data_IF_444437848796
#
_entry.id   IF_444437848796
#
_cell.length_a   1.000
_cell.length_b   1.000
_cell.length_c   1.000
_cell.angle_alpha   90.00
_cell.angle_beta   90.00
_cell.angle_gamma   90.00
#
_symmetry.space_group_name_H-M   'P 1'
#
loop_
_entity.id
_entity.type
_entity.pdbx_description
1 polymer ?
#
# COMPACT_ATOMS: atom_id res chain seq x y z
N UNK A 1 -25.16 -23.48 -25.40
CA UNK A 1 -25.70 -23.69 -24.21
C UNK A 1 -24.23 -24.98 -23.59
N UNK A 2 -24.04 -26.02 -24.33
CA UNK A 2 -23.42 -27.04 -24.22
C UNK A 2 -21.42 -25.88 -23.44
N UNK A 3 -20.84 -25.34 -24.41
CA UNK A 3 -20.03 -24.61 -24.04
C UNK A 3 -19.79 -23.56 -23.13
N UNK A 4 -21.24 -23.20 -22.53
CA UNK A 4 -21.62 -22.18 -21.66
C UNK A 4 -21.29 -23.33 -20.02
N UNK A 5 -21.77 -24.40 -20.16
CA UNK A 5 -21.74 -25.04 -19.18
C UNK A 5 -20.61 -25.78 -18.71
N UNK A 6 -19.59 -26.09 -20.11
CA UNK A 6 -18.20 -26.32 -19.57
C UNK A 6 -17.31 -26.09 -18.97
N UNK A 7 -17.34 -24.35 -19.76
CA UNK A 7 -17.05 -23.20 -19.04
C UNK A 7 -17.39 -23.02 -17.59
N UNK A 8 -18.67 -23.35 -17.21
CA UNK A 8 -19.30 -22.56 -15.61
C UNK A 8 -18.07 -23.71 -15.22
N UNK A 9 -18.41 -25.47 -15.59
CA UNK A 9 -18.35 -26.66 -14.37
C UNK A 9 -16.94 -26.26 -14.40
N UNK A 10 -16.21 -25.95 -15.26
CA UNK A 10 -14.36 -25.60 -15.05
C UNK A 10 -14.56 -24.30 -14.22
N UNK A 11 -14.91 -23.42 -14.03
CA UNK A 11 -14.66 -22.17 -13.34
C UNK A 11 -14.81 -22.75 -11.94
N UNK A 12 -16.12 -23.00 -11.40
CA UNK A 12 -16.19 -24.19 -10.17
C UNK A 12 -15.31 -25.03 -9.98
N UNK A 13 -15.03 -26.00 -10.75
CA UNK A 13 -13.80 -26.63 -10.32
C UNK A 13 -12.70 -26.26 -10.31
N UNK A 14 -11.85 -25.29 -11.23
CA UNK A 14 -10.75 -24.36 -10.75
C UNK A 14 -11.19 -23.83 -9.37
N UNK A 15 -12.41 -22.94 -9.19
CA UNK A 15 -11.80 -21.99 -8.11
C UNK A 15 -12.47 -23.17 -6.81
N UNK A 16 -12.51 -24.30 -6.77
CA UNK A 16 -13.07 -25.09 -5.30
C UNK A 16 -11.72 -26.22 -5.75
N UNK A 17 -10.42 -26.34 -6.35
CA UNK A 17 -9.45 -26.79 -6.29
C UNK A 17 -8.86 -27.21 -5.23
N UNK A 18 -8.56 -25.41 -4.10
CA UNK A 18 -8.26 -25.86 -2.92
C UNK A 18 -8.71 -25.84 -1.66
N UNK A 19 -10.11 -26.57 -2.05
CA UNK A 19 -10.68 -26.66 -1.26
C UNK A 19 -11.05 -28.56 -0.96
N UNK A 20 -10.98 -28.85 -1.89
CA UNK A 20 -10.85 -30.47 -2.10
C UNK A 20 -10.19 -31.38 -1.82
N UNK A 21 -10.45 -32.52 -2.18
CA UNK A 21 -9.27 -33.45 -2.10
C UNK A 21 -7.89 -33.45 -2.29
N UNK A 22 -7.16 -33.73 -1.89
CA UNK A 22 -5.18 -33.78 -2.29
C UNK A 22 -5.27 -33.83 -3.59
N UNK A 23 -5.64 -35.24 -4.28
CA UNK A 23 -5.27 -34.29 -6.04
C UNK A 23 -5.97 -33.17 -6.75
N UNK A 24 -6.85 -32.70 -6.75
CA UNK A 24 -6.78 -31.26 -6.83
C UNK A 24 -6.23 -30.21 -6.62
N UNK A 25 -6.10 -30.05 -4.99
CA UNK A 25 -4.85 -29.76 -4.54
C UNK A 25 -3.84 -29.39 -5.24
N UNK A 26 -3.05 -30.43 -5.49
CA UNK A 26 -1.81 -31.23 -5.92
C UNK A 26 -2.00 -30.48 -7.58
N UNK A 27 -2.78 -30.70 -8.29
CA UNK A 27 -2.76 -29.86 -9.44
C UNK A 27 -3.02 -28.53 -9.55
N UNK A 28 -4.11 -27.59 -8.61
CA UNK A 28 -4.08 -26.31 -8.41
C UNK A 28 -2.32 -26.21 -8.05
N UNK A 29 -1.57 -26.32 -6.99
CA UNK A 29 -0.44 -26.45 -7.14
C UNK A 29 0.45 -26.50 -8.17
N UNK A 30 0.65 -27.76 -8.81
CA UNK A 30 1.49 -27.90 -9.91
C UNK A 30 1.62 -26.64 -11.24
N UNK A 31 -0.19 -26.01 -11.16
CA UNK A 31 -0.47 -25.19 -12.20
C UNK A 31 0.54 -23.31 -11.65
N UNK A 32 0.29 -23.38 -10.19
CA UNK A 32 1.01 -22.14 -9.66
C UNK A 32 2.52 -22.17 -9.48
N UNK A 33 3.14 -23.73 -9.55
CA UNK A 33 4.24 -23.76 -9.60
C UNK A 33 4.91 -22.97 -10.95
N UNK A 34 4.29 -23.31 -11.77
CA UNK A 34 4.70 -22.76 -13.10
C UNK A 34 4.71 -21.35 -13.56
N UNK A 35 3.98 -19.99 -12.34
CA UNK A 35 4.01 -19.00 -12.41
C UNK A 35 4.82 -18.29 -11.63
N UNK A 36 4.82 -19.01 -10.27
CA UNK A 36 5.79 -18.38 -9.01
C UNK A 36 7.05 -18.70 -8.75
N UNK A 37 7.35 -20.04 -9.48
CA UNK A 37 9.07 -21.16 -9.51
C UNK A 37 8.34 -21.41 -7.97
N UNK A 38 7.53 -21.61 -7.04
CA UNK A 38 7.72 -21.84 -5.68
C UNK A 38 7.76 -23.79 -6.17
N UNK A 39 8.73 -24.34 -5.38
CA UNK A 39 8.89 -25.90 -5.63
C UNK A 39 8.58 -26.22 -4.51
N UNK A 40 7.95 -26.30 -3.34
CA UNK A 40 7.17 -26.84 -2.03
C UNK A 40 6.16 -25.77 -1.69
N UNK A 41 4.54 -26.53 -1.83
CA UNK A 41 3.49 -25.75 -1.27
C UNK A 41 3.76 -25.46 0.11
N UNK A 42 3.18 -24.21 -0.33
CA UNK A 42 2.99 -23.73 1.21
C UNK A 42 2.22 -24.82 2.54
N UNK A 43 3.06 -24.64 4.13
CA UNK A 43 2.44 -25.59 4.80
C UNK A 43 0.41 -25.29 4.82
N UNK A 44 0.06 -26.69 5.26
CA UNK A 44 -1.73 -26.88 5.35
C UNK A 44 -1.50 -25.69 6.27
N UNK A 45 -1.04 -25.31 7.69
CA UNK A 45 -1.78 -24.37 8.28
C UNK A 45 -1.20 -23.50 7.91
N UNK A 46 -0.30 -23.05 7.34
CA UNK A 46 -0.68 -21.19 6.64
C UNK A 46 -1.68 -20.84 5.85
N UNK A 47 -2.22 -22.26 4.98
CA UNK A 47 -3.22 -21.79 3.83
C UNK A 47 -4.10 -21.81 4.57
N UNK A 48 -4.66 -22.57 5.80
CA UNK A 48 -5.93 -22.29 6.30
C UNK A 48 -6.08 -21.12 7.39
N UNK A 49 -4.62 -20.69 8.12
CA UNK A 49 -5.26 -19.85 8.30
C UNK A 49 -5.32 -18.03 7.77
N UNK A 50 -4.49 -17.67 6.34
CA UNK A 50 -4.85 -17.23 5.58
C UNK A 50 -6.28 -17.48 4.76
N UNK A 51 -7.00 -18.32 4.64
CA UNK A 51 -8.15 -18.53 4.40
C UNK A 51 -9.57 -18.39 5.53
N UNK A 52 -8.83 -18.62 6.59
CA UNK A 52 -9.41 -18.08 7.88
C UNK A 52 -9.57 -16.74 8.09
N UNK A 53 -8.49 -15.73 7.75
CA UNK A 53 -8.49 -14.43 7.77
C UNK A 53 -9.25 -14.25 6.66
N UNK A 54 -9.34 -14.61 5.57
CA UNK A 54 -10.15 -14.38 4.19
C UNK A 54 -11.82 -14.48 4.50
N UNK A 55 -12.07 -15.77 5.38
CA UNK A 55 -13.67 -15.52 5.75
C UNK A 55 -14.42 -14.91 6.86
N UNK A 56 -13.37 -15.10 8.03
CA UNK A 56 -14.02 -14.44 9.39
C UNK A 56 -12.86 -13.47 9.90
N UNK A 57 -12.20 -12.79 8.59
CA UNK A 57 -10.78 -11.99 9.27
C UNK A 57 -11.39 -11.18 10.58
N UNK A 58 -11.98 -10.76 10.46
CA UNK A 58 -12.48 -9.34 11.85
C UNK A 58 -12.76 -10.34 12.74
N UNK A 59 -13.24 -11.59 12.89
CA UNK A 59 -13.43 -12.37 14.40
C UNK A 59 -12.14 -13.03 15.01
N UNK A 60 -11.32 -13.43 13.71
CA UNK A 60 -9.80 -13.33 13.98
C UNK A 60 -8.89 -12.21 14.30
N UNK A 61 -9.28 -10.72 14.16
CA UNK A 61 -8.77 -9.61 14.44
C UNK A 61 -8.71 -9.33 15.36
N UNK A 62 -9.99 -9.61 16.16
CA UNK A 62 -10.62 -9.40 17.65
C UNK A 62 -9.10 -9.89 18.36
N UNK A 63 -9.27 -11.33 18.43
CA UNK A 63 -7.72 -12.32 19.00
C UNK A 63 -6.63 -11.15 18.87
N UNK A 64 -6.44 -11.09 17.71
CA UNK A 64 -5.39 -10.59 16.97
C UNK A 64 -4.88 -9.19 18.19
N UNK A 65 -5.94 -8.62 17.93
CA UNK A 65 -5.51 -7.14 18.38
C UNK A 65 -5.79 -7.39 19.84
N UNK A 66 -6.37 -8.25 20.59
CA UNK A 66 -6.48 -7.90 22.10
C UNK A 66 -4.80 -8.40 22.54
N UNK A 67 -4.23 -9.60 21.79
CA UNK A 67 -3.23 -10.25 22.10
C UNK A 67 -1.90 -9.45 21.75
N UNK A 68 -1.63 -8.47 20.43
CA UNK A 68 -0.73 -7.92 19.54
C UNK A 68 -0.52 -6.32 19.13
N UNK A 69 -2.06 -5.74 19.74
CA UNK A 69 -2.30 -4.70 19.28
C UNK A 69 -2.29 -3.66 20.52
N UNK A 70 -1.46 -2.78 21.41
CA UNK A 70 -1.41 -2.25 22.44
C UNK A 70 -1.87 -0.43 22.44
N UNK A 71 -3.01 0.06 22.92
CA UNK A 71 -3.43 1.22 22.89
C UNK A 71 -2.58 2.49 22.56
N UNK A 72 -1.29 2.26 22.86
CA UNK A 72 -0.32 3.24 22.49
C UNK A 72 0.52 3.81 21.46
N UNK A 73 0.35 2.56 20.43
CA UNK A 73 0.42 2.39 19.66
C UNK A 73 -0.56 2.71 18.34
N UNK A 74 -1.40 2.80 18.76
CA UNK A 74 -2.71 3.52 17.93
C UNK A 74 -2.48 4.78 17.93
N UNK A 75 -2.35 5.81 19.32
CA UNK A 75 -1.95 6.81 19.71
C UNK A 75 -1.03 7.80 18.96
N UNK A 76 0.24 7.36 19.12
CA UNK A 76 1.19 7.31 18.71
C UNK A 76 1.21 7.07 16.86
N UNK A 77 0.58 6.22 16.16
CA UNK A 77 0.18 6.49 14.59
C UNK A 77 -1.16 7.36 14.63
N UNK A 78 -1.70 8.00 15.22
CA UNK A 78 -2.83 9.22 15.36
C UNK A 78 -1.81 10.29 15.62
N UNK A 79 -0.57 10.52 16.23
CA UNK A 79 0.14 11.60 16.47
C UNK A 79 0.76 11.68 14.38
N UNK A 80 1.54 10.52 13.97
CA UNK A 80 2.23 10.22 13.04
C UNK A 80 1.48 10.96 11.85
N UNK A 81 -0.07 10.27 11.21
CA UNK A 81 -1.04 10.79 10.78
C UNK A 81 -0.97 12.14 10.33
N UNK A 82 -1.15 12.81 11.90
CA UNK A 82 -1.67 14.29 12.27
C UNK A 82 -0.55 14.91 11.45
N UNK A 83 0.84 14.79 11.94
CA UNK A 83 2.20 15.30 11.46
C UNK A 83 2.16 15.13 10.28
N UNK A 84 2.32 14.03 9.66
CA UNK A 84 2.50 14.03 7.81
C UNK A 84 0.79 14.73 7.23
N UNK A 85 -0.31 14.64 7.85
CA UNK A 85 -0.86 15.76 7.31
C UNK A 85 -0.61 17.24 7.05
N UNK A 86 -0.01 17.48 8.16
CA UNK A 86 0.32 19.06 8.00
C UNK A 86 1.92 19.14 7.16
N UNK A 87 2.75 18.35 7.17
CA UNK A 87 3.99 18.12 6.08
C UNK A 87 3.19 18.20 5.03
N UNK A 88 2.11 17.63 4.19
CA UNK A 88 1.97 17.77 2.95
C UNK A 88 1.22 18.74 2.61
N UNK A 89 0.41 19.50 3.78
CA UNK A 89 -0.58 21.18 3.71
C UNK A 89 0.83 21.95 3.33
N UNK A 90 2.06 21.73 3.67
CA UNK A 90 3.01 22.53 3.45
C UNK A 90 4.05 22.18 2.35
N UNK A 91 3.95 21.06 1.97
CA UNK A 91 4.47 21.04 0.72
C UNK A 91 3.40 21.41 -0.19
N UNK A 92 1.63 21.17 -0.25
CA UNK A 92 0.88 21.91 -1.68
C UNK A 92 1.61 23.39 -1.39
N UNK A 93 1.20 23.79 -0.57
CA UNK A 93 1.50 25.19 -0.69
C UNK A 93 2.86 25.67 -0.96
N UNK A 94 4.22 25.08 -0.70
CA UNK A 94 5.18 25.48 -1.38
C UNK A 94 4.93 24.61 -3.23
N UNK A 95 4.21 24.25 -3.51
CA UNK A 95 4.71 23.62 -5.21
C UNK A 95 4.45 25.04 -5.99
N UNK A 96 5.42 25.35 -7.20
CA UNK A 96 5.97 26.14 -7.94
C UNK A 96 5.08 26.07 -9.32
N UNK A 97 4.31 24.72 -9.80
CA UNK A 97 3.70 24.33 -10.89
C UNK A 97 2.24 24.25 -10.71
N UNK A 98 2.09 24.75 -9.39
CA UNK A 98 0.18 24.07 -9.18
C UNK A 98 -0.61 25.75 -8.88
N UNK A 99 -1.13 25.83 -9.58
CA UNK A 99 -1.95 27.45 -9.26
C UNK A 99 -3.08 27.37 -7.54
N UNK A 100 -3.10 28.32 -7.27
CA UNK A 100 -3.34 28.72 -5.85
C UNK A 100 -5.48 28.35 -5.43
N UNK A 101 -5.76 28.20 -6.65
CA UNK A 101 -6.86 27.34 -7.37
C UNK A 101 -7.16 25.57 -7.05
N UNK A 102 -6.08 25.22 -7.86
CA UNK A 102 -5.30 24.27 -7.40
C UNK A 102 -5.54 23.35 -6.18
N UNK A 103 -4.15 24.09 -5.67
CA UNK A 103 -3.79 24.29 -4.20
C UNK A 103 -4.83 23.89 -3.16
N UNK A 104 -6.17 25.00 -3.96
CA UNK A 104 -7.09 24.92 -2.24
C UNK A 104 -7.65 23.77 -2.18
N UNK A 105 -8.12 23.52 -3.58
CA UNK A 105 -8.70 21.92 -3.87
C UNK A 105 -8.14 20.65 -3.29
N UNK A 106 -6.86 20.77 -3.48
CA UNK A 106 -6.00 19.88 -2.93
C UNK A 106 -5.96 19.57 -1.32
N UNK A 107 -6.09 20.71 -1.23
CA UNK A 107 -5.63 21.29 0.65
C UNK A 107 -7.19 20.48 1.24
N UNK A 108 -8.50 20.52 0.29
CA UNK A 108 -9.84 21.04 0.82
C UNK A 108 -9.84 19.17 0.73
N UNK A 109 -9.23 18.43 0.05
CA UNK A 109 -9.64 17.18 -0.19
C UNK A 109 -8.55 16.24 1.09
N UNK A 110 -7.19 16.75 1.09
CA UNK A 110 -6.58 16.04 2.69
C UNK A 110 -6.86 16.71 4.00
N UNK A 111 -7.43 17.76 3.92
CA UNK A 111 -8.08 17.61 5.24
C UNK A 111 -9.37 16.87 5.44
N UNK A 112 -10.39 16.41 4.13
CA UNK A 112 -11.48 15.66 4.14
C UNK A 112 -10.94 13.78 4.35
N UNK A 113 -9.58 13.88 4.62
CA UNK A 113 -9.41 12.55 4.65
C UNK A 113 -9.55 11.49 6.10
N UNK A 114 -10.21 10.91 6.40
CA UNK A 114 -10.65 9.92 7.54
C UNK A 114 -9.57 8.98 7.31
N UNK A 115 -8.70 9.09 8.72
CA UNK A 115 -7.91 8.15 8.86
C UNK A 115 -8.43 6.72 9.33
N UNK A 116 -7.91 4.99 9.74
CA UNK A 116 -8.80 4.37 10.56
C UNK A 116 -7.11 3.53 10.68
N UNK A 117 -7.36 3.27 12.14
CA UNK A 117 -6.02 2.90 12.49
C UNK A 117 -6.64 1.64 13.22
N UNK A 118 -4.91 0.83 13.23
CA UNK A 118 -5.68 -0.59 13.22
C UNK A 118 -6.56 -1.62 13.41
N UNK A 119 -7.69 -1.24 13.56
CA UNK A 119 -8.97 -2.11 13.60
C UNK A 119 -10.00 -1.27 13.27
N UNK A 120 -11.75 -1.85 13.27
CA UNK A 120 -12.67 -0.79 13.12
C UNK A 120 -13.39 -0.67 14.49
N UNK A 121 -14.10 0.18 14.93
CA UNK A 121 -14.81 0.93 16.19
C UNK A 121 -16.01 -0.26 15.84
N UNK A 122 -16.48 -0.88 14.98
CA UNK A 122 -17.37 -1.52 14.81
C UNK A 122 -17.31 -2.90 14.20
N UNK A 123 -17.20 -3.92 14.82
CA UNK A 123 -16.76 -5.46 14.39
C UNK A 123 -17.73 -6.17 13.58
N UNK A 124 -17.26 -6.63 12.64
CA UNK A 124 -18.66 -6.90 11.54
C UNK A 124 -19.16 -8.25 12.17
N UNK A 125 -20.48 -8.52 12.10
CA UNK A 125 -21.22 -9.62 12.81
C UNK A 125 -21.26 -10.78 11.37
N UNK A 126 -21.09 -11.83 12.06
CA UNK A 126 -21.10 -13.43 10.82
C UNK A 126 -22.62 -13.87 11.18
N UNK A 127 -23.47 -13.35 11.41
CA UNK A 127 -24.84 -14.08 11.56
C UNK A 127 -25.14 -14.48 10.35
N UNK A 128 -26.18 -15.40 10.66
CA UNK A 128 -26.40 -16.38 9.33
C UNK A 128 -25.13 -17.25 8.90
N UNK A 129 -24.49 -17.06 9.19
CA UNK A 129 -22.88 -17.86 8.53
C UNK A 129 -23.15 -19.02 9.43
N UNK A 130 -23.01 -20.52 8.59
CA UNK A 130 -23.35 -21.90 9.19
C UNK A 130 -22.00 -22.57 8.62
N UNK A 131 -21.38 -22.69 9.45
CA UNK A 131 -19.91 -23.30 10.04
C UNK A 131 -20.01 -24.68 10.57
N UNK A 132 -19.33 -25.87 10.17
CA UNK A 132 -19.24 -27.12 10.05
C UNK A 132 -18.18 -27.99 10.28
N UNK A 133 -17.74 -28.94 11.28
CA UNK A 133 -16.76 -29.54 10.97
C UNK A 133 -16.93 -30.74 10.18
N UNK A 134 -17.97 -30.82 9.41
CA UNK A 134 -18.09 -31.69 8.44
C UNK A 134 -17.66 -32.15 7.00
N UNK A 135 -17.72 -30.74 6.54
CA UNK A 135 -16.84 -30.47 5.08
C UNK A 135 -16.67 -29.01 4.78
N UNK A 136 -15.03 -28.82 4.98
CA UNK A 136 -14.63 -27.70 4.31
C UNK A 136 -14.94 -27.22 3.25
N UNK A 137 -15.30 -27.98 2.11
CA UNK A 137 -15.65 -27.56 0.87
C UNK A 137 -17.43 -26.92 1.39
N UNK A 138 -18.13 -27.08 1.81
CA UNK A 138 -19.57 -26.93 1.80
C UNK A 138 -18.77 -25.21 3.11
N UNK A 139 -18.60 -25.31 3.84
CA UNK A 139 -17.96 -24.20 4.54
C UNK A 139 -17.40 -23.00 3.81
N UNK A 140 -16.95 -23.54 2.42
CA UNK A 140 -16.34 -22.52 1.63
C UNK A 140 -17.38 -21.90 0.86
N UNK A 141 -18.44 -23.14 0.84
CA UNK A 141 -19.68 -22.66 -0.14
C UNK A 141 -20.65 -21.31 0.59
N UNK A 142 -20.77 -22.05 2.06
CA UNK A 142 -22.06 -21.52 2.73
C UNK A 142 -20.82 -19.60 2.93
N UNK A 143 -19.55 -19.77 3.39
CA UNK A 143 -19.36 -18.28 3.26
C UNK A 143 -19.32 -17.63 2.03
N UNK A 144 -19.15 -17.86 0.62
CA UNK A 144 -19.60 -17.20 -0.41
C UNK A 144 -20.74 -17.04 -0.38
N UNK A 145 -21.59 -17.71 -0.56
CA UNK A 145 -23.29 -17.38 -0.41
C UNK A 145 -23.42 -16.11 0.84
N UNK A 146 -22.76 -16.69 1.64
CA UNK A 146 -23.02 -15.45 2.98
C UNK A 146 -22.59 -14.14 2.55
N UNK A 147 -21.42 -13.96 1.88
CA UNK A 147 -20.36 -12.88 1.69
C UNK A 147 -21.19 -12.20 0.41
N UNK A 148 -22.23 -13.54 -0.70
CA UNK A 148 -22.86 -12.71 -1.60
C UNK A 148 -24.17 -12.05 -1.31
N UNK A 149 -24.79 -12.34 -0.21
CA UNK A 149 -25.88 -11.94 0.50
C UNK A 149 -25.87 -10.61 1.37
N UNK A 150 -24.49 -10.31 1.82
CA UNK A 150 -24.29 -9.51 2.67
C UNK A 150 -23.99 -7.98 1.78
N UNK A 151 -23.17 -8.51 0.26
CA UNK A 151 -22.66 -7.78 -0.38
C UNK A 151 -23.98 -6.69 -1.37
N UNK A 152 -25.30 -7.49 -1.69
CA UNK A 152 -26.47 -7.55 -2.34
C UNK A 152 -27.10 -6.83 -1.44
N UNK A 153 -26.87 -6.74 0.47
CA UNK A 153 -28.21 -6.14 0.92
C UNK A 153 -27.65 -4.87 1.34
N UNK A 154 -26.54 -4.28 0.71
CA UNK A 154 -25.93 -2.65 0.88
C UNK A 154 -26.82 -2.22 -0.35
N UNK A 155 -27.57 -2.65 -1.51
CA UNK A 155 -27.89 -2.09 -2.39
C UNK A 155 -29.22 -1.18 -2.33
N UNK A 156 -29.10 -0.36 -2.39
CA UNK A 156 -29.94 1.05 -2.21
C UNK A 156 -29.80 1.40 -0.40
N UNK A 157 -28.79 1.01 -0.12
CA UNK A 157 -29.03 1.38 1.03
C UNK A 157 -27.30 2.79 1.20
N UNK A 158 -27.65 4.29 2.04
CA UNK A 158 -26.07 4.50 2.46
C UNK A 158 -24.94 3.86 2.80
N UNK A 159 -23.66 4.36 2.23
CA UNK A 159 -22.39 3.83 2.29
C UNK A 159 -22.32 4.21 3.54
N UNK A 160 -22.12 2.85 4.12
CA UNK A 160 -21.19 2.40 5.59
C UNK A 160 -19.74 2.84 5.38
N UNK A 161 -19.67 3.68 6.20
CA UNK A 161 -17.83 4.33 6.18
C UNK A 161 -17.62 3.64 7.55
N UNK A 162 -17.98 3.01 8.57
CA UNK A 162 -17.45 2.29 9.19
C UNK A 162 -16.99 0.63 8.86
N UNK A 163 -17.06 0.19 7.54
CA UNK A 163 -16.24 -0.78 7.22
C UNK A 163 -14.98 -0.56 6.35
N UNK A 164 -14.36 -1.85 6.68
CA UNK A 164 -12.86 -2.18 6.45
C UNK A 164 -12.94 -2.49 5.04
N UNK A 165 -11.94 -2.57 4.02
CA UNK A 165 -11.25 -3.53 3.41
C UNK A 165 -10.46 -4.89 3.25
N UNK A 166 -9.94 -4.37 4.44
CA UNK A 166 -8.78 -5.10 5.47
C UNK A 166 -8.93 -5.45 6.24
N UNK A 167 -8.79 -6.83 6.78
CA UNK A 167 -8.50 -7.28 8.02
C UNK A 167 -7.39 -7.01 9.14
N UNK A 168 -7.41 -6.31 10.64
CA UNK A 168 -6.60 -6.51 11.60
C UNK A 168 -5.11 -7.29 10.85
N UNK A 169 -5.24 -8.33 11.16
CA UNK A 169 -3.92 -9.03 10.77
C UNK A 169 -3.30 -9.05 9.49
N UNK A 170 -3.57 -8.39 8.73
CA UNK A 170 -3.23 -7.48 7.50
C UNK A 170 -1.62 -6.64 7.26
N UNK A 171 -0.78 -7.61 6.98
CA UNK A 171 -0.18 -6.35 6.75
C UNK A 171 0.32 -5.31 5.44
N UNK A 172 -0.74 -4.61 5.33
CA UNK A 172 -0.75 -3.67 4.87
C UNK A 172 -1.40 -2.26 4.78
N UNK A 173 -1.63 -1.49 3.98
CA UNK A 173 -2.36 -0.39 3.96
C UNK A 173 -3.29 0.02 2.96
N UNK A 174 -3.67 1.11 2.79
CA UNK A 174 -4.58 1.07 1.94
C UNK A 174 -5.24 3.00 1.78
N UNK A 175 -5.27 3.32 0.23
CA UNK A 175 -6.34 4.51 0.02
C UNK A 175 -7.37 4.47 -0.59
N UNK A 176 -9.06 4.68 0.10
CA UNK A 176 -10.03 4.11 -0.87
C UNK A 176 -10.83 5.83 -1.47
N UNK A 177 -10.67 6.13 -2.68
CA UNK A 177 -10.89 7.25 -3.25
C UNK A 177 -12.83 7.68 -3.33
N UNK A 178 -13.18 6.46 -3.34
CA UNK A 178 -14.46 6.71 -3.28
C UNK A 178 -14.87 7.02 -2.08
N UNK A 179 -14.22 6.69 -0.71
CA UNK A 179 -14.28 7.08 0.68
C UNK A 179 -13.34 8.16 1.65
N UNK A 180 -12.96 7.74 0.52
CA UNK A 180 -11.76 9.73 0.53
C UNK A 180 -11.06 9.49 2.26
N UNK A 181 -10.36 7.66 2.25
CA UNK A 181 -10.23 7.55 3.50
C UNK A 181 -8.21 6.65 3.16
N UNK A 182 -8.01 6.68 4.56
CA UNK A 182 -6.70 5.92 4.59
C UNK A 182 -6.45 4.77 6.00
N UNK A 183 -6.36 3.78 5.27
CA UNK A 183 -6.52 2.86 6.39
C UNK A 183 -5.40 2.02 7.06
N UNK A 184 -4.96 1.66 7.91
CA UNK A 184 -3.68 1.41 8.38
C UNK A 184 -3.93 -0.11 9.69
N UNK A 185 -4.46 -1.30 9.06
CA UNK A 185 -4.53 -2.60 10.00
C UNK A 185 -3.93 -2.72 11.35
N UNK A 186 -4.05 -3.64 12.16
CA UNK A 186 -3.09 -3.36 13.37
C UNK A 186 -1.50 -4.27 12.87
N UNK A 187 -1.66 -4.96 11.54
CA UNK A 187 -0.88 -6.13 11.15
C UNK A 187 0.82 -5.44 10.83
N UNK A 188 0.18 -4.22 10.29
CA UNK A 188 1.18 -3.15 9.68
C UNK A 188 2.06 -2.89 10.93
N UNK A 189 1.25 -2.14 11.79
CA UNK A 189 1.95 -1.62 13.03
C UNK A 189 2.67 -2.44 13.53
N UNK A 190 3.83 -2.68 13.13
CA UNK A 190 4.45 -3.54 14.04
C UNK A 190 5.88 -3.85 13.64
N UNK A 191 6.75 -4.00 13.99
CA UNK A 191 8.58 -3.99 13.22
C UNK A 191 8.29 -5.02 11.70
N UNK A 192 8.92 -4.54 10.97
CA UNK A 192 10.11 -3.24 10.47
C UNK A 192 9.15 -2.08 10.33
N UNK A 193 8.02 -1.82 10.30
CA UNK A 193 7.37 -0.76 9.60
C UNK A 193 7.20 0.17 10.56
N UNK A 194 6.90 -0.43 12.08
CA UNK A 194 6.69 0.41 13.22
C UNK A 194 7.12 0.04 14.54
N UNK A 195 7.34 0.79 15.58
CA UNK A 195 7.23 0.68 16.56
C UNK A 195 7.67 1.51 18.01
N UNK A 196 6.64 1.41 18.70
CA UNK A 196 5.84 2.23 19.64
C UNK A 196 7.15 2.84 20.09
N UNK A 197 7.99 2.39 21.06
CA UNK A 197 9.19 2.70 21.38
C UNK A 197 10.67 3.33 20.22
N UNK A 198 10.61 2.78 19.46
CA UNK A 198 11.59 3.31 18.13
C UNK A 198 11.84 4.78 17.99
N UNK A 199 12.57 5.39 17.79
CA UNK A 199 13.00 6.43 17.58
C UNK A 199 12.26 7.38 16.42
N UNK A 200 12.36 8.19 16.02
CA UNK A 200 11.06 9.07 14.94
C UNK A 200 11.99 9.09 13.39
N UNK A 201 13.08 8.65 13.43
CA UNK A 201 13.74 8.60 12.43
C UNK A 201 13.32 7.01 11.68
N UNK A 202 13.08 6.11 12.52
CA UNK A 202 12.44 5.01 12.06
C UNK A 202 11.43 5.01 11.59
N UNK A 203 10.51 5.29 12.25
CA UNK A 203 9.13 5.55 12.56
C UNK A 203 8.64 6.30 11.29
N UNK A 204 9.36 7.39 11.22
CA UNK A 204 9.17 8.31 9.89
C UNK A 204 9.47 7.83 8.50
N UNK A 205 10.38 7.29 8.63
CA UNK A 205 11.13 6.45 7.28
C UNK A 205 10.73 5.24 7.01
N UNK A 206 10.01 4.49 7.99
CA UNK A 206 9.32 3.53 7.78
C UNK A 206 7.70 3.79 7.76
N UNK A 207 6.83 3.36 8.44
CA UNK A 207 5.40 3.70 8.93
C UNK A 207 5.14 5.18 8.49
N UNK A 208 5.90 6.12 8.77
CA UNK A 208 5.02 7.36 8.24
C UNK A 208 5.42 7.23 6.54
N UNK A 209 6.44 7.07 5.91
CA UNK A 209 6.59 6.68 4.69
C UNK A 209 5.32 6.03 3.98
N UNK A 210 4.72 5.37 4.53
CA UNK A 210 3.45 4.11 4.09
C UNK A 210 2.68 5.13 4.04
N UNK A 211 2.44 6.09 5.29
CA UNK A 211 0.96 6.61 6.01
C UNK A 211 1.20 8.05 4.60
N UNK A 212 2.28 8.15 4.26
CA UNK A 212 2.62 9.71 3.39
C UNK A 212 2.26 9.03 1.88
N UNK A 213 2.63 7.37 1.70
CA UNK A 213 2.12 7.12 0.20
C UNK A 213 0.73 6.66 0.02
N UNK A 214 0.06 6.71 1.22
CA UNK A 214 -1.54 6.18 1.03
C UNK A 214 -2.08 7.80 1.00
N UNK A 215 -1.74 8.25 1.59
CA UNK A 215 -2.18 10.03 1.40
C UNK A 215 -1.68 10.30 0.12
N UNK A 216 -0.88 9.70 -0.93
CA UNK A 216 -0.37 11.01 -1.96
C UNK A 216 -1.10 9.88 -2.93
N UNK A 217 -1.80 9.15 -2.77
CA UNK A 217 -2.66 8.10 -3.55
C UNK A 217 -4.35 9.22 -3.60
N UNK A 218 -4.32 9.82 -2.86
CA UNK A 218 -5.79 10.54 -2.84
C UNK A 218 -5.33 11.99 -3.74
N UNK A 219 -4.17 11.35 -4.32
CA UNK A 219 -3.66 13.01 -5.63
C UNK A 219 -2.20 12.43 -6.92
N UNK A 220 -2.49 11.06 -6.75
CA UNK A 220 -1.84 10.55 -8.23
C UNK A 220 -2.99 9.95 -9.21
N UNK A 221 -1.72 9.22 -10.34
CA UNK A 221 -3.22 9.28 -11.83
C UNK A 221 -4.26 9.11 -12.13
N UNK A 222 -4.99 7.83 -10.60
CA UNK A 222 -6.55 7.29 -10.19
C UNK A 222 -7.17 8.71 -9.10
N UNK A 223 -6.70 8.61 -8.14
CA UNK A 223 -7.06 9.11 -6.78
C UNK A 223 -7.18 10.69 -7.60
N UNK A 224 -6.11 11.06 -8.10
CA UNK A 224 -6.35 12.86 -8.42
C UNK A 224 -7.77 13.16 -9.29
N UNK A 225 -8.43 12.00 -9.66
CA UNK A 225 -10.07 11.60 -10.76
C UNK A 225 -10.92 12.40 -9.73
N UNK A 226 -10.92 11.93 -8.56
CA UNK A 226 -11.73 11.78 -7.31
C UNK A 226 -11.66 13.27 -6.34
N UNK A 227 -13.14 13.99 -6.20
CA UNK A 227 -12.65 15.19 -5.22
C UNK A 227 -13.05 14.78 -3.51
N UNK A 228 -13.16 15.61 -2.92
CA UNK A 228 -12.84 15.84 -1.54
C UNK A 228 -14.09 14.39 -0.55
N UNK A 229 -15.14 14.57 -2.01
CA UNK A 229 -16.37 13.94 -1.31
C UNK A 229 -16.69 12.30 -1.68
N UNK A 230 -14.98 11.75 -2.57
CA UNK A 230 -15.79 10.74 -3.24
C UNK A 230 -15.67 10.69 -4.48
N UNK A 231 -16.39 11.65 -5.29
CA UNK A 231 -17.04 11.92 -6.35
C UNK A 231 -15.78 11.69 -7.37
N UNK A 232 -16.25 11.11 -8.46
CA UNK A 232 -15.47 11.39 -9.57
C UNK A 232 -15.94 12.40 -10.71
N UNK A 233 -14.86 13.50 -10.64
CA UNK A 233 -15.25 14.86 -10.76
C UNK A 233 -13.99 15.60 -10.88
N UNK A 234 -13.45 16.12 -12.09
CA UNK A 234 -12.57 16.83 -12.56
C UNK A 234 -12.31 18.21 -11.52
N UNK A 235 -11.91 18.29 -10.81
CA UNK A 235 -11.17 19.72 -9.85
C UNK A 235 -10.19 20.59 -9.88
N UNK A 236 -9.13 19.66 -11.13
CA UNK A 236 -7.83 20.73 -11.14
C UNK A 236 -8.32 21.96 -12.57
N UNK A 237 -7.52 22.79 -12.62
CA UNK A 237 -7.52 23.17 -13.61
C UNK A 237 -6.87 22.86 -14.93
N UNK A 238 -7.24 23.43 -16.20
CA UNK A 238 -6.55 22.62 -17.37
C UNK A 238 -5.13 22.46 -17.17
N UNK A 239 -4.77 23.69 -17.07
CA UNK A 239 -3.25 23.75 -17.30
C UNK A 239 -2.52 23.21 -16.26
N UNK A 240 -3.11 23.09 -14.79
CA UNK A 240 -2.36 22.27 -13.78
C UNK A 240 -1.99 20.57 -14.23
N UNK A 241 -3.11 19.92 -14.58
CA UNK A 241 -3.77 18.51 -14.93
C UNK A 241 -2.48 18.28 -16.15
N UNK A 242 -2.29 19.43 -17.31
CA UNK A 242 -1.31 19.63 -18.10
C UNK A 242 0.06 19.00 -17.57
N UNK A 243 0.18 20.03 -16.60
CA UNK A 243 1.85 19.84 -15.98
C UNK A 243 1.78 18.43 -14.85
N UNK A 244 0.95 18.75 -14.45
CA UNK A 244 0.95 17.15 -13.87
C UNK A 244 1.31 16.10 -14.34
N UNK A 245 0.46 15.86 -15.80
CA UNK A 245 0.74 14.66 -16.43
C UNK A 245 2.37 14.46 -16.89
N UNK A 246 2.96 15.77 -17.51
CA UNK A 246 4.02 16.29 -17.94
C UNK A 246 5.28 15.58 -16.93
N UNK A 247 4.73 16.03 -15.56
CA UNK A 247 5.77 15.35 -14.16
C UNK A 247 5.61 13.98 -14.22
N UNK A 248 4.31 13.24 -14.42
CA UNK A 248 4.41 12.37 -14.30
C UNK A 248 4.83 11.47 -15.24
N UNK A 249 4.90 11.34 -16.59
CA UNK A 249 5.31 10.88 -17.83
C UNK A 249 6.83 10.97 -17.25
N UNK A 250 7.85 11.86 -16.84
CA UNK A 250 9.27 12.20 -16.36
C UNK A 250 9.14 10.73 -15.51
N UNK A 251 8.48 10.68 -14.46
CA UNK A 251 8.51 9.55 -13.72
C UNK A 251 8.33 8.06 -13.97
N UNK A 252 7.72 8.15 -15.29
CA UNK A 252 7.08 6.73 -15.86
C UNK A 252 8.27 6.39 -16.54
N UNK A 253 9.13 7.08 -17.33
CA UNK A 253 10.05 6.99 -18.11
C UNK A 253 11.30 6.57 -17.18
N UNK A 254 11.51 7.54 -15.84
CA UNK A 254 12.21 6.70 -14.99
C UNK A 254 12.56 5.41 -14.86
N UNK A 255 11.59 5.14 -14.38
CA UNK A 255 10.48 3.45 -14.16
C UNK A 255 11.05 1.99 -15.01
N UNK A 256 10.28 3.05 -16.45
CA UNK A 256 10.87 2.25 -17.43
C UNK A 256 12.26 1.80 -17.86
N UNK A 257 13.15 2.84 -17.47
CA UNK A 257 14.49 2.41 -17.64
C UNK A 257 15.30 1.38 -16.62
N UNK A 258 14.13 0.88 -15.73
CA UNK A 258 14.98 -0.09 -14.85
C UNK A 258 14.76 -1.23 -15.59
N UNK A 259 15.56 -1.77 -15.08
CA UNK A 259 16.07 -3.41 -16.03
C UNK A 259 15.57 -4.39 -15.18
N UNK A 260 14.86 -5.29 -14.74
CA UNK A 260 14.62 -6.08 -13.77
C UNK A 260 15.54 -7.60 -13.34
N UNK A 261 15.07 -8.30 -15.28
CA UNK A 261 15.38 -9.33 -14.98
C UNK A 261 16.18 -9.73 -16.84
N UNK A 262 17.25 -9.91 -16.66
CA UNK A 262 18.57 -9.78 -18.04
C UNK A 262 17.44 -8.56 -19.30
N UNK A 263 16.56 -8.42 -19.98
CA UNK A 263 15.74 -7.74 -21.10
C UNK A 263 14.05 -7.82 -20.10
N UNK A 264 13.96 -7.68 -19.03
CA UNK A 264 12.20 -6.97 -18.76
C UNK A 264 12.64 -5.86 -18.01
N UNK A 265 11.76 -4.84 -18.14
CA UNK A 265 11.95 -3.63 -17.66
C UNK A 265 10.37 -3.53 -17.01
N UNK A 266 10.74 -2.80 -16.00
CA UNK A 266 9.67 -2.05 -15.09
C UNK A 266 8.86 -1.48 -16.39
N UNK A 267 7.33 -1.66 -15.78
CA UNK A 267 6.21 -1.01 -16.58
C UNK A 267 5.88 0.21 -15.92
N UNK A 268 6.58 0.77 -15.94
CA UNK A 268 6.30 2.60 -15.28
C UNK A 268 5.20 3.39 -15.64
N UNK A 269 4.26 2.86 -16.68
CA UNK A 269 2.60 3.38 -17.29
C UNK A 269 1.89 2.21 -15.96
N UNK A 270 2.18 0.98 -15.82
CA UNK A 270 1.18 0.14 -15.21
C UNK A 270 1.75 0.83 -13.58
N UNK A 271 2.48 0.89 -13.19
CA UNK A 271 2.88 1.45 -11.54
C UNK A 271 3.11 2.87 -11.25
N UNK A 272 2.74 3.49 -12.17
CA UNK A 272 2.39 4.98 -12.14
C UNK A 272 2.15 5.72 -10.63
N UNK A 273 0.54 5.16 -10.40
CA UNK A 273 0.34 5.58 -9.13
C UNK A 273 1.28 5.38 -8.21
N UNK A 274 1.75 3.96 -7.93
CA UNK A 274 2.67 3.27 -6.44
C UNK A 274 3.96 4.17 -6.48
N UNK A 275 4.53 4.44 -7.92
CA UNK A 275 5.42 5.36 -7.97
C UNK A 275 5.12 6.65 -7.81
N UNK A 276 4.26 7.63 -7.97
CA UNK A 276 3.47 8.90 -7.31
C UNK A 276 3.63 8.57 -5.55
N UNK A 277 2.83 7.54 -5.48
CA UNK A 277 2.93 7.24 -4.00
C UNK A 277 4.11 7.29 -3.56
N UNK A 278 5.38 5.92 -3.52
CA UNK A 278 6.52 5.96 -2.77
C UNK A 278 7.34 7.64 -2.97
N UNK A 279 7.13 8.66 -4.13
CA UNK A 279 8.01 9.44 -3.89
C UNK A 279 7.07 10.64 -3.51
N UNK A 280 5.88 10.97 -3.75
CA UNK A 280 5.22 11.62 -2.67
C UNK A 280 5.41 11.08 -1.07
N UNK A 281 5.13 10.02 -0.92
CA UNK A 281 4.97 9.27 0.68
C UNK A 281 6.25 9.82 1.07
N UNK A 282 7.83 9.49 0.79
CA UNK A 282 8.66 9.28 1.54
C UNK A 282 9.21 11.13 1.81
N UNK A 283 9.10 11.91 0.75
CA UNK A 283 9.14 13.36 0.71
C UNK A 283 8.19 13.92 1.47
N UNK A 284 6.77 13.77 2.22
CA UNK A 284 5.84 14.32 3.00
C UNK A 284 6.86 13.09 4.21
N UNK A 285 6.73 12.09 4.12
CA UNK A 285 7.61 11.83 6.06
C UNK A 285 8.69 12.34 5.94
N UNK A 286 9.66 12.66 5.27
CA UNK A 286 11.09 13.57 5.57
C UNK A 286 10.39 14.69 5.97
N UNK A 287 9.35 15.46 5.41
CA UNK A 287 9.51 16.57 5.96
C UNK A 287 8.75 16.75 7.11
N UNK A 288 7.84 15.73 7.59
CA UNK A 288 7.30 15.18 8.84
C UNK A 288 8.33 15.06 10.12
N UNK A 289 9.04 14.47 9.62
CA UNK A 289 10.43 14.07 10.39
C UNK A 289 11.31 15.36 10.79
N UNK A 290 11.72 16.04 10.01
CA UNK A 290 12.07 16.96 9.73
C UNK A 290 12.06 18.62 11.02
N UNK A 291 10.06 18.26 11.25
CA UNK A 291 9.83 18.51 12.08
C UNK A 291 9.75 18.23 13.75
N UNK A 292 10.30 17.04 13.80
CA UNK A 292 10.72 16.35 15.24
C UNK A 292 11.85 17.03 15.76
N UNK A 293 12.17 16.73 16.98
CA UNK A 293 13.62 17.35 17.71
C UNK A 293 14.64 16.08 17.11
N UNK A 294 13.93 15.32 17.28
CA UNK A 294 15.23 14.53 16.62
C UNK A 294 15.71 14.43 14.65
N UNK A 295 14.88 14.93 13.96
CA UNK A 295 14.49 15.12 12.66
C UNK A 295 15.75 16.75 12.68
N UNK A 296 15.30 17.65 13.81
CA UNK A 296 16.63 18.47 14.06
C UNK A 296 17.90 18.36 14.52
N UNK A 297 18.40 17.50 14.76
CA UNK A 297 19.17 16.54 15.56
C UNK A 297 20.24 16.38 14.51
N UNK A 298 21.98 16.71 15.05
CA UNK A 298 23.05 16.40 14.64
C UNK A 298 23.65 14.94 15.44
N UNK A 299 22.91 14.20 16.39
CA UNK A 299 23.33 13.25 17.54
C UNK A 299 23.18 11.93 16.28
N UNK A 300 23.91 11.37 16.39
CA UNK A 300 24.06 10.00 15.56
C UNK A 300 23.72 8.57 16.38
N UNK A 301 23.23 7.76 16.19
CA UNK A 301 22.91 6.72 16.51
C UNK A 301 23.55 5.67 16.02
N UNK A 302 24.07 4.85 16.93
CA UNK A 302 24.56 3.42 16.21
C UNK A 302 25.49 4.29 15.12
N UNK A 303 26.34 5.26 15.11
CA UNK A 303 27.03 5.75 14.08
C UNK A 303 26.72 6.44 12.84
N UNK A 304 25.11 5.91 12.72
CA UNK A 304 24.28 6.65 11.17
C UNK A 304 23.93 8.27 12.18
N UNK A 305 23.59 9.19 11.32
CA UNK A 305 22.82 10.40 11.19
C UNK A 305 21.13 10.23 11.38
N UNK A 306 20.92 11.27 11.46
CA UNK A 306 18.82 11.09 12.00
C UNK A 306 18.48 10.49 10.63
N UNK A 307 19.28 11.76 9.62
CA UNK A 307 18.53 11.54 8.20
C UNK A 307 19.12 10.11 7.27
N UNK A 308 20.55 9.38 7.40
CA UNK A 308 20.55 8.67 7.17
C UNK A 308 20.18 7.37 7.91
N UNK A 309 19.61 7.44 9.17
CA UNK A 309 18.58 6.39 9.81
C UNK A 309 17.31 6.50 9.14
N UNK A 310 16.76 7.77 9.05
CA UNK A 310 15.37 8.09 8.50
C UNK A 310 15.20 7.16 7.14
N UNK A 311 16.33 7.20 6.01
CA UNK A 311 16.38 6.51 4.56
C UNK A 311 16.12 5.14 4.60
N UNK A 312 17.41 4.92 5.98
CA UNK A 312 17.93 3.11 5.96
C UNK A 312 16.70 2.70 6.51
N UNK A 313 15.76 3.19 7.32
CA UNK A 313 14.56 2.27 7.71
C UNK A 313 13.49 2.14 6.77
N UNK A 314 13.16 3.36 5.46
CA UNK A 314 12.93 3.35 4.49
C UNK A 314 13.12 2.17 3.77
N UNK A 315 14.38 1.81 3.51
CA UNK A 315 15.41 0.65 2.15
C UNK A 315 14.67 -0.65 2.88
N UNK A 316 14.60 -0.80 4.46
CA UNK A 316 14.63 -1.38 5.42
C UNK A 316 12.98 -2.33 5.47
N UNK A 317 12.23 -1.86 5.08
CA UNK A 317 10.74 -2.05 4.68
C UNK A 317 10.36 -2.96 3.48
N UNK A 318 11.00 -2.48 2.53
CA UNK A 318 11.10 -3.39 0.93
C UNK A 318 12.06 -4.24 0.76
N UNK A 319 13.18 -4.67 2.31
CA UNK A 319 13.54 -5.77 2.09
C UNK A 319 13.33 -7.43 1.85
N UNK A 320 13.20 -7.74 0.61
CA UNK A 320 12.53 -9.09 0.40
C UNK A 320 13.35 -9.79 -0.28
N UNK A 321 12.74 -11.10 -0.72
CA UNK A 321 13.50 -12.01 -1.67
C UNK A 321 12.63 -12.51 -2.11
N UNK A 322 12.49 -12.65 -4.14
CA UNK A 322 11.37 -13.19 -4.84
C UNK A 322 12.11 -13.74 -5.65
N UNK A 323 11.42 -15.43 -6.24
CA UNK A 323 12.15 -16.02 -7.05
C UNK A 323 11.87 -15.16 -8.69
N UNK A 324 12.71 -15.56 -9.37
CA UNK A 324 12.90 -15.10 -10.81
C UNK A 324 11.48 -15.13 -11.54
N UNK A 325 10.60 -16.57 -11.60
CA UNK A 325 9.53 -16.83 -11.73
C UNK A 325 8.42 -15.52 -11.48
N UNK A 326 8.17 -15.45 -10.62
CA UNK A 326 7.22 -14.68 -9.26
C UNK A 326 7.34 -13.32 -10.05
N UNK A 327 8.73 -12.92 -9.86
CA UNK A 327 9.23 -11.52 -10.44
C UNK A 327 8.88 -11.01 -11.62
N UNK A 328 8.82 -11.99 -12.76
CA UNK A 328 8.83 -11.99 -14.03
C UNK A 328 6.73 -11.86 -13.93
N UNK A 329 6.47 -12.30 -13.20
CA UNK A 329 4.90 -12.43 -13.36
C UNK A 329 4.33 -11.04 -12.65
N UNK A 330 5.10 -10.44 -11.51
CA UNK A 330 4.74 -9.08 -11.22
C UNK A 330 5.01 -8.04 -11.52
N UNK A 331 5.71 -7.89 -12.57
CA UNK A 331 6.47 -7.08 -13.98
C UNK A 331 4.99 -6.88 -14.74
N UNK A 332 4.46 -7.78 -15.04
CA UNK A 332 3.50 -8.06 -16.30
C UNK A 332 2.03 -7.82 -15.43
N UNK A 333 1.59 -8.11 -14.30
CA UNK A 333 0.54 -8.12 -13.74
C UNK A 333 -0.29 -6.90 -12.56
N UNK A 334 1.05 -6.77 -11.60
CA UNK A 334 1.20 -5.85 -10.05
C UNK A 334 1.33 -4.45 -10.69
N UNK A 335 0.94 -3.55 -10.34
CA UNK A 335 1.02 -1.69 -10.32
C UNK A 335 1.88 -1.68 -9.11
N UNK A 336 2.66 -2.39 -8.45
CA UNK A 336 3.77 -1.86 -7.71
C UNK A 336 5.16 -2.76 -8.25
N UNK A 337 5.90 -1.59 -8.29
CA UNK A 337 7.51 -1.41 -8.86
C UNK A 337 8.43 -2.50 -7.67
N UNK A 338 9.16 -3.06 -8.31
CA UNK A 338 9.83 -4.21 -7.48
C UNK A 338 10.45 -3.57 -6.29
N UNK A 339 10.55 -3.96 -5.11
CA UNK A 339 11.22 -3.80 -3.48
C UNK A 339 12.69 -3.02 -4.09
N UNK A 340 13.58 -3.29 -4.42
CA UNK A 340 14.71 -2.83 -5.63
C UNK A 340 14.59 -1.07 -6.06
N UNK A 341 13.59 -1.23 -6.79
CA UNK A 341 13.15 -0.15 -7.40
C UNK A 341 12.41 1.19 -6.53
N UNK A 342 11.62 0.42 -5.45
CA UNK A 342 10.83 1.50 -4.76
C UNK A 342 12.01 1.94 -3.78
N UNK A 343 13.17 1.31 -3.66
CA UNK A 343 13.94 1.95 -2.51
C UNK A 343 14.76 3.01 -3.08
N UNK A 344 15.54 2.88 -4.26
CA UNK A 344 15.48 3.93 -5.53
C UNK A 344 15.14 4.86 -5.72
N UNK A 345 13.68 4.75 -6.37
CA UNK A 345 12.98 5.55 -7.64
C UNK A 345 12.62 6.44 -6.85
N UNK A 346 12.36 6.67 -5.53
CA UNK A 346 12.11 7.64 -4.63
C UNK A 346 13.08 8.46 -4.57
N UNK A 347 14.38 8.19 -3.56
CA UNK A 347 15.12 8.47 -3.21
C UNK A 347 16.28 9.05 -3.89
N UNK A 348 16.15 8.81 -4.99
CA UNK A 348 17.38 9.58 -6.02
C UNK A 348 16.97 10.81 -6.99
N UNK A 349 15.58 11.20 -6.46
CA UNK A 349 15.10 12.55 -6.46
C UNK A 349 14.66 13.31 -5.55
N UNK A 350 15.35 13.11 -4.40
CA UNK A 350 14.93 13.60 -3.10
C UNK A 350 16.92 14.71 -2.75
N UNK A 351 17.05 15.98 -3.12
CA UNK A 351 18.03 16.45 -2.33
C UNK A 351 18.57 15.92 -1.32
N UNK A 352 17.94 15.52 0.01
CA UNK A 352 18.08 15.21 1.25
C UNK A 352 18.62 14.17 1.41
N UNK A 353 18.41 13.08 0.74
CA UNK A 353 19.00 11.76 0.38
C UNK A 353 20.69 11.73 -0.33
N UNK A 354 20.69 12.71 -1.05
CA UNK A 354 22.52 12.74 -1.27
C UNK A 354 23.14 13.34 -0.58
N UNK A 355 22.40 14.52 0.34
CA UNK A 355 23.45 15.05 1.18
C UNK A 355 23.52 14.03 2.54
N UNK A 356 22.60 13.20 2.25
CA UNK A 356 22.60 12.26 3.77
C UNK A 356 23.96 11.01 3.48
N UNK A 357 23.82 11.18 2.21
CA UNK A 357 24.87 9.78 2.38
C UNK A 357 26.15 10.19 1.17
N UNK A 358 26.17 11.68 1.03
CA UNK A 358 27.27 12.50 -0.01
C UNK A 358 27.76 11.82 -0.97
N UNK A 359 26.30 11.31 -1.86
CA UNK A 359 26.75 11.10 -2.85
C UNK A 359 26.88 12.02 -4.32
N UNK A 360 27.78 11.72 -4.94
CA UNK A 360 28.49 13.09 -5.91
C UNK A 360 28.20 12.90 -7.17
N UNK A 361 28.17 13.72 -8.36
CA UNK A 361 28.64 13.57 -9.42
C UNK A 361 29.52 12.12 -9.70
N UNK A 362 29.65 11.23 -10.93
CA UNK A 362 30.17 9.85 -11.18
C UNK A 362 29.46 8.36 -10.15
N UNK A 363 28.96 8.68 -8.86
CA UNK A 363 28.26 7.45 -8.76
C UNK A 363 26.73 6.59 -9.28
N UNK A 364 27.07 5.39 -8.82
CA UNK A 364 26.01 5.07 -9.90
C UNK A 364 24.74 5.52 -9.98
N UNK A 365 23.88 6.13 -8.43
CA UNK A 365 22.52 6.77 -8.79
C UNK A 365 22.63 8.05 -8.83
N UNK A 366 24.12 8.64 -8.87
CA UNK A 366 24.00 10.11 -9.23
C UNK A 366 22.94 10.83 -9.88
N UNK A 367 21.95 11.92 -9.41
CA UNK A 367 20.87 12.11 -10.83
C UNK A 367 21.78 13.38 -10.26
N UNK A 368 21.78 13.87 -11.80
CA UNK A 368 21.50 15.70 -11.94
C UNK A 368 20.68 16.88 -10.73
N UNK A 369 20.75 17.50 -10.28
CA UNK A 369 19.49 18.60 -8.92
C UNK A 369 18.59 18.44 -10.44
N UNK A 370 19.18 19.60 -11.83
CA UNK A 370 17.63 19.82 -12.37
C UNK A 370 17.03 18.98 -13.12
N UNK A 371 17.28 16.99 -12.96
CA UNK A 371 16.40 15.95 -13.37
C UNK A 371 15.68 15.33 -12.40
N UNK A 372 16.01 16.37 -10.66
CA UNK A 372 15.43 15.27 -10.07
C UNK A 372 14.21 15.80 -9.70
N UNK A 373 13.18 15.01 -9.96
CA UNK A 373 11.64 15.08 -10.58
C UNK A 373 10.52 15.38 -8.66
N UNK A 374 10.52 16.64 -8.45
CA UNK A 374 9.42 16.77 -7.66
C UNK A 374 7.47 17.41 -8.56
N UNK A 375 7.02 16.36 -7.66
CA UNK A 375 5.60 16.25 -8.11
C UNK A 375 5.00 17.21 -6.48
N UNK A 376 4.99 16.00 -5.61
CA UNK A 376 4.19 16.50 -3.94
C UNK A 376 5.20 16.76 -3.06
#
# INVERSE_FOLDING_TARGET
VETLKVYLKWNILKGSASYLSSPFVKASFAYSQVLSGQKVQTPRWQRMSSLTDGVIGELLGQLYVARYFKPEAKERMAELVANLRKAFEIRINNLDWMSDATKQKAKDKLHAFTPKIGYPDVWKKYEGLDISANSFYQNMRNAGAWSYKENVAQLNKPIDRTKWGMTPPTVNAYYSPVMNEIVFPAGILQFPFFAAEADDAINYGAIGAVIGHEMSHGFDDSGSQYDKDGTLRNWWTKEDLAKFKAKTAILGAQFDAYIVLDTIHVNGKLTMGENIGDLGGLNIAYEAFKMTKQGQSKKKIDGFTPDQRFFLSFAQVWRGSILPEALAQQIYTDPHSPGQYRVIGAPVNMDAWYKAFDIKPGDKLYKKPEDRLKIW
#
